data_IF_809647949937
#
_entry.id   IF_809647949937
#
_cell.length_a   1.000
_cell.length_b   1.000
_cell.length_c   1.000
_cell.angle_alpha   90.00
_cell.angle_beta   90.00
_cell.angle_gamma   90.00
#
_symmetry.space_group_name_H-M   'P 1'
#
loop_
_entity.id
_entity.type
_entity.pdbx_description
1 polymer ?
#
# COMPACT_ATOMS: atom_id res chain seq x y z
N UNK A 1 -30.55 15.88 -20.72
CA UNK A 1 -29.67 16.24 -19.66
C UNK A 1 -28.23 15.02 -19.45
N UNK A 2 -27.15 15.59 -20.23
CA UNK A 2 -26.38 14.65 -20.07
C UNK A 2 -24.87 15.44 -19.36
N UNK A 3 -24.75 14.38 -18.40
CA UNK A 3 -23.22 15.16 -17.74
C UNK A 3 -22.23 13.95 -17.21
N UNK A 4 -21.05 14.48 -17.80
CA UNK A 4 -19.69 13.65 -17.76
C UNK A 4 -18.34 14.68 -17.38
N UNK A 5 -17.35 14.03 -16.18
CA UNK A 5 -16.62 14.12 -15.91
C UNK A 5 -15.50 13.25 -16.25
N UNK A 6 -14.32 13.87 -16.24
CA UNK A 6 -13.07 12.65 -16.14
C UNK A 6 -11.89 13.35 -15.10
N UNK A 7 -11.19 12.73 -14.89
CA UNK A 7 -10.06 12.86 -13.79
C UNK A 7 -9.05 12.20 -13.96
N UNK A 8 -7.91 12.44 -13.99
CA UNK A 8 -6.77 11.57 -14.06
C UNK A 8 -5.81 12.10 -12.96
N UNK A 9 -5.35 11.33 -12.38
CA UNK A 9 -4.29 11.78 -10.99
C UNK A 9 -3.05 10.92 -11.24
N UNK A 10 -1.63 11.28 -10.91
CA UNK A 10 -0.05 10.63 -10.81
C UNK A 10 0.31 11.13 -9.35
N UNK A 11 0.43 10.03 -8.66
CA UNK A 11 1.18 10.64 -7.40
C UNK A 11 2.71 9.63 -7.33
N UNK A 12 3.47 10.71 -7.16
CA UNK A 12 4.87 9.87 -6.99
C UNK A 12 5.54 9.87 -5.35
N UNK A 13 5.80 8.91 -4.97
CA UNK A 13 5.97 9.20 -3.24
C UNK A 13 7.35 8.38 -2.92
N UNK A 14 8.17 8.81 -2.93
CA UNK A 14 10.01 7.94 -2.26
C UNK A 14 9.64 8.60 -0.22
N UNK A 15 10.44 7.38 -0.35
CA UNK A 15 10.68 7.70 1.05
C UNK A 15 12.33 6.83 2.02
N UNK A 16 13.40 7.67 2.15
CA UNK A 16 14.22 7.37 2.80
C UNK A 16 14.77 7.09 4.59
N UNK A 17 15.07 6.40 4.87
CA UNK A 17 15.18 5.66 6.49
C UNK A 17 16.31 5.19 6.50
N UNK A 18 17.24 6.00 7.39
CA UNK A 18 17.95 5.91 8.04
C UNK A 18 17.95 5.10 9.71
N UNK A 19 18.85 4.18 10.18
CA UNK A 19 18.83 4.22 11.99
C UNK A 19 20.05 3.45 12.10
N UNK A 20 20.41 3.92 13.40
CA UNK A 20 21.33 3.61 13.95
C UNK A 20 21.31 3.26 15.63
N UNK A 21 21.39 2.26 16.31
CA UNK A 21 21.85 1.32 17.24
C UNK A 21 22.86 1.55 17.90
N UNK A 22 23.23 1.87 19.50
CA UNK A 22 24.56 1.05 19.74
C UNK A 22 23.71 0.14 21.37
N UNK A 23 24.02 -1.07 21.76
CA UNK A 23 24.43 -1.85 23.02
C UNK A 23 25.64 -1.54 23.67
N UNK A 24 25.44 -0.39 24.74
CA UNK A 24 27.02 -0.82 26.19
C UNK A 24 25.93 -1.41 27.29
N UNK A 25 27.18 -2.07 28.12
CA UNK A 25 27.29 -2.38 29.05
C UNK A 25 27.98 -1.94 30.17
N UNK A 26 27.74 -1.55 31.63
CA UNK A 26 28.58 -0.93 32.44
C UNK A 26 28.66 0.42 32.53
N UNK A 27 27.22 0.91 32.22
CA UNK A 27 27.02 2.47 33.06
C UNK A 27 26.71 2.40 34.46
N UNK A 28 27.44 3.67 34.37
CA UNK A 28 27.39 3.71 35.65
C UNK A 28 25.99 4.18 36.47
N UNK A 29 24.89 4.08 36.25
CA UNK A 29 23.46 4.29 36.21
C UNK A 29 22.69 4.10 35.43
N UNK A 30 21.25 3.16 35.53
CA UNK A 30 20.71 2.83 34.62
C UNK A 30 19.72 3.80 34.17
N UNK A 31 19.83 5.05 34.58
CA UNK A 31 19.31 6.37 34.11
C UNK A 31 19.85 7.26 33.13
N UNK A 32 21.15 6.76 32.91
CA UNK A 32 22.03 7.29 31.44
C UNK A 32 21.49 6.66 30.21
N UNK A 33 20.71 7.35 29.96
CA UNK A 33 20.31 6.98 28.46
C UNK A 33 21.03 7.37 27.28
N UNK A 34 22.34 7.37 27.15
CA UNK A 34 22.80 8.40 25.85
C UNK A 34 23.51 7.15 25.10
N UNK A 35 24.17 7.27 24.31
CA UNK A 35 25.00 6.51 23.18
C UNK A 35 26.30 6.82 23.17
N UNK A 36 26.43 7.94 23.88
CA UNK A 36 28.17 8.65 23.87
C UNK A 36 28.13 8.26 26.01
N UNK A 37 27.95 7.76 26.18
CA UNK A 37 27.76 7.39 28.13
C UNK A 37 29.28 6.59 27.77
N UNK A 38 29.83 6.69 29.11
CA UNK A 38 30.59 5.88 29.02
C UNK A 38 30.64 4.46 29.67
N UNK A 39 30.88 3.13 28.64
CA UNK A 39 30.06 1.76 28.80
C UNK A 39 31.31 1.34 27.88
N UNK A 40 31.26 -0.16 28.03
CA UNK A 40 31.44 -1.03 26.95
C UNK A 40 30.76 -0.85 26.03
N UNK A 41 30.77 -0.89 24.59
CA UNK A 41 30.42 -1.13 23.56
C UNK A 41 30.07 -2.81 23.46
N UNK A 42 28.84 -3.34 23.44
CA UNK A 42 28.99 -4.91 23.10
C UNK A 42 27.96 -4.94 21.94
N UNK A 43 27.48 -3.93 21.22
CA UNK A 43 26.82 -4.39 19.51
C UNK A 43 26.68 -2.66 18.88
N UNK A 44 26.91 -2.06 17.87
CA UNK A 44 26.82 -1.56 16.82
C UNK A 44 25.61 -2.10 15.74
N UNK A 45 24.57 -1.36 15.43
CA UNK A 45 23.87 -1.81 13.94
C UNK A 45 23.86 -0.50 13.40
N UNK A 46 23.59 -0.87 12.05
CA UNK A 46 23.13 0.51 11.11
C UNK A 46 21.62 -0.51 10.34
N UNK A 47 20.86 0.78 9.89
CA UNK A 47 19.24 0.00 8.77
C UNK A 47 19.59 1.67 7.82
N UNK A 48 19.59 0.78 6.53
CA UNK A 48 19.23 1.76 5.75
C UNK A 48 18.09 1.40 4.72
N UNK A 49 17.00 2.25 4.82
CA UNK A 49 15.59 1.32 3.36
C UNK A 49 15.44 2.71 2.74
N UNK A 50 15.35 2.42 1.39
CA UNK A 50 15.14 3.23 0.53
C UNK A 50 13.83 2.61 -0.89
N UNK A 51 12.29 3.55 -0.98
CA UNK A 51 11.13 3.16 -1.55
C UNK A 51 10.79 3.65 -2.07
N UNK A 52 10.64 3.83 -3.60
CA UNK A 52 9.46 4.68 -3.90
C UNK A 52 8.56 3.81 -5.00
N UNK A 53 7.60 4.17 -5.01
CA UNK A 53 6.20 3.75 -5.56
C UNK A 53 5.52 5.41 -6.28
N UNK A 54 4.83 4.80 -7.41
CA UNK A 54 3.87 5.85 -8.40
C UNK A 54 3.02 5.32 -8.62
N UNK A 55 1.42 6.11 -8.13
CA UNK A 55 0.22 5.36 -8.55
C UNK A 55 -0.65 6.36 -9.32
N UNK A 56 -0.63 5.95 -10.89
CA UNK A 56 -2.10 6.65 -12.11
C UNK A 56 -3.18 6.34 -11.18
N UNK A 57 -4.20 7.04 -10.94
CA UNK A 57 -5.79 7.00 -10.87
C UNK A 57 -6.64 7.67 -11.80
N UNK A 58 -7.41 6.89 -12.77
CA UNK A 58 -8.43 7.69 -13.51
C UNK A 58 -9.86 7.50 -13.07
N UNK A 59 -10.39 8.55 -13.28
CA UNK A 59 -11.86 8.39 -12.72
C UNK A 59 -12.80 8.76 -14.39
N UNK A 60 -13.77 8.26 -14.57
CA UNK A 60 -14.94 8.78 -15.31
C UNK A 60 -15.95 8.80 -14.67
N UNK A 61 -16.68 9.88 -15.02
CA UNK A 61 -18.15 9.99 -14.23
C UNK A 61 -19.12 10.13 -15.34
N UNK A 62 -20.35 9.30 -15.72
CA UNK A 62 -21.29 9.97 -16.55
C UNK A 62 -22.72 9.61 -15.50
N UNK A 63 -23.49 10.92 -15.91
CA UNK A 63 -24.92 11.07 -15.53
C UNK A 63 -25.76 11.51 -16.49
N UNK A 64 -26.91 10.33 -16.49
CA UNK A 64 -28.26 11.01 -17.75
C UNK A 64 -29.38 11.06 -16.95
N UNK A 65 -30.18 12.50 -16.57
CA UNK A 65 -30.81 13.43 -16.16
C UNK A 65 -31.27 12.94 -14.98
N UNK A 66 -29.74 12.62 -14.10
CA UNK A 66 -29.37 12.44 -12.73
C UNK A 66 -30.04 11.23 -12.12
N UNK A 67 -31.06 10.53 -13.26
CA UNK A 67 -31.32 9.15 -12.60
C UNK A 67 -30.65 7.57 -12.69
N UNK A 68 -29.37 8.44 -13.67
CA UNK A 68 -28.61 6.88 -14.05
C UNK A 68 -27.30 7.86 -14.02
N UNK A 69 -26.75 7.35 -13.11
CA UNK A 69 -25.04 7.37 -13.15
C UNK A 69 -24.24 6.30 -13.25
N UNK A 70 -22.78 6.37 -14.01
CA UNK A 70 -22.07 5.15 -14.18
C UNK A 70 -20.53 5.71 -13.82
N UNK A 71 -19.60 5.36 -12.69
CA UNK A 71 -18.31 5.74 -12.44
C UNK A 71 -17.74 4.52 -12.68
N UNK A 72 -16.68 4.53 -13.59
CA UNK A 72 -15.15 3.68 -13.97
C UNK A 72 -14.40 4.50 -13.63
N UNK A 73 -13.27 3.63 -12.42
CA UNK A 73 -11.95 4.07 -11.94
C UNK A 73 -11.33 2.99 -12.00
N UNK A 74 -9.52 2.91 -12.83
CA UNK A 74 -8.75 2.33 -12.94
C UNK A 74 -7.37 3.14 -12.02
N UNK A 75 -6.80 2.15 -11.56
CA UNK A 75 -5.85 2.44 -10.79
C UNK A 75 -4.62 1.61 -11.30
N UNK A 76 -3.50 2.30 -11.12
CA UNK A 76 -2.46 1.50 -11.75
C UNK A 76 -1.59 1.81 -10.46
N UNK A 77 -0.66 1.13 -9.78
CA UNK A 77 0.19 1.20 -8.84
C UNK A 77 2.01 0.22 -9.05
N UNK A 78 2.56 1.41 -9.11
CA UNK A 78 4.20 0.91 -9.21
C UNK A 78 4.76 0.92 -8.00
N UNK A 79 5.94 -0.01 -7.31
CA UNK A 79 6.37 0.63 -6.22
C UNK A 79 7.43 -0.43 -6.20
N UNK A 80 8.96 -0.06 -6.07
CA UNK A 80 10.15 -0.83 -5.51
C UNK A 80 10.11 -1.96 -4.97
N UNK A 81 8.72 -1.93 -4.14
CA UNK A 81 8.46 -3.03 -2.82
C UNK A 81 8.30 -4.51 -3.48
N UNK A 82 7.58 -4.14 -4.61
CA UNK A 82 7.62 -5.77 -5.35
C UNK A 82 8.54 -6.35 -5.84
N UNK A 83 8.93 -7.63 -6.32
CA UNK A 83 9.81 -7.96 -7.04
C UNK A 83 9.88 -7.68 -8.56
N UNK A 84 11.09 -7.97 -8.88
CA UNK A 84 11.35 -7.20 -10.31
C UNK A 84 10.69 -8.30 -11.43
N UNK A 85 9.88 -7.74 -11.79
CA UNK A 85 8.81 -8.61 -13.12
C UNK A 85 7.21 -8.26 -12.55
N UNK A 86 7.14 -8.17 -11.26
CA UNK A 86 5.91 -7.99 -10.86
C UNK A 86 5.76 -6.09 -10.54
N UNK A 87 6.24 -5.38 -10.75
CA UNK A 87 6.29 -4.41 -10.11
C UNK A 87 4.35 -3.11 -10.17
N UNK A 88 4.01 -3.80 -11.26
CA UNK A 88 2.56 -3.01 -11.39
C UNK A 88 1.59 -3.73 -11.23
N UNK A 89 0.52 -3.35 -10.50
CA UNK A 89 -0.64 -3.35 -10.22
C UNK A 89 -1.72 -2.47 -10.76
N UNK A 90 -2.91 -3.18 -11.43
CA UNK A 90 -3.89 -2.54 -12.44
C UNK A 90 -4.95 -2.99 -11.49
N UNK A 91 -5.86 -2.33 -11.02
CA UNK A 91 -7.47 -1.54 -10.32
C UNK A 91 -8.46 -1.37 -10.33
N UNK A 92 -8.96 -2.27 -11.20
CA UNK A 92 -10.77 -1.35 -11.77
C UNK A 92 -11.61 -1.62 -10.95
N UNK A 93 -12.37 -0.40 -10.95
CA UNK A 93 -13.82 -0.58 -10.41
C UNK A 93 -15.00 -0.29 -11.50
N UNK A 94 -16.01 -0.31 -11.25
CA UNK A 94 -16.91 0.29 -11.61
C UNK A 94 -18.35 0.18 -11.07
N UNK A 95 -19.06 1.34 -10.38
CA UNK A 95 -20.11 1.79 -10.14
C UNK A 95 -21.07 2.36 -10.52
N UNK A 96 -22.42 1.82 -10.23
CA UNK A 96 -23.45 2.59 -10.69
C UNK A 96 -24.60 3.33 -9.88
N UNK A 97 -25.05 3.54 -10.38
CA UNK A 97 -26.65 4.47 -9.43
C UNK A 97 -27.52 4.77 -10.12
N UNK A 98 -28.84 4.27 -10.39
CA UNK A 98 -30.30 4.10 -10.62
C UNK A 98 -30.74 4.95 -9.48
N UNK A 99 -31.67 6.22 -9.74
CA UNK A 99 -32.55 6.71 -8.89
C UNK A 99 -33.80 6.03 -9.40
N UNK A 100 -34.14 5.33 -8.78
CA UNK A 100 -35.29 4.56 -8.58
C UNK A 100 -36.97 5.37 -8.43
N UNK A 101 -36.69 6.22 -7.56
CA UNK A 101 -37.35 7.42 -6.90
C UNK A 101 -37.91 8.31 -8.07
N UNK A 102 -37.39 8.38 -9.29
CA UNK A 102 -37.25 9.57 -10.07
C UNK A 102 -37.88 9.15 -11.62
N UNK A 103 -38.37 7.63 -11.54
CA UNK A 103 -38.91 6.78 -12.23
C UNK A 103 -40.70 7.51 -12.53
N UNK A 104 -41.19 7.17 -13.68
CA UNK A 104 -42.53 7.35 -13.41
C UNK A 104 -43.34 6.62 -12.97
N UNK A 105 -43.07 5.02 -12.88
CA UNK A 105 -43.90 4.23 -12.31
C UNK A 105 -43.56 4.73 -10.96
N UNK A 106 -43.23 5.60 -10.39
CA UNK A 106 -43.41 5.92 -9.00
C UNK A 106 -43.66 7.14 -8.94
N UNK A 107 -44.25 7.74 -9.35
CA UNK A 107 -45.10 9.42 -9.34
C UNK A 107 -46.07 9.12 -8.18
N UNK A 108 -46.52 8.26 -8.30
CA UNK A 108 -48.11 7.67 -7.49
C UNK A 108 -47.93 7.46 -6.07
N UNK A 109 -46.48 7.20 -5.65
CA UNK A 109 -46.24 6.09 -4.36
C UNK A 109 -45.60 7.56 -3.64
N UNK A 110 -46.29 8.69 -2.74
CA UNK A 110 -46.52 9.61 -1.83
C UNK A 110 -45.30 9.38 -0.57
N UNK A 111 -45.42 8.32 -0.23
CA UNK A 111 -44.86 7.65 1.20
C UNK A 111 -43.62 7.43 0.59
N UNK A 112 -42.97 7.52 -0.44
CA UNK A 112 -41.48 6.51 -0.59
C UNK A 112 -40.97 8.27 -1.34
N UNK A 113 -40.35 8.83 -0.40
CA UNK A 113 -39.37 9.80 -0.83
C UNK A 113 -37.89 9.93 -1.66
N UNK A 114 -36.99 8.69 -1.61
CA UNK A 114 -35.99 8.60 -2.15
C UNK A 114 -35.90 6.93 -1.72
N UNK A 115 -35.53 6.55 -2.93
CA UNK A 115 -35.14 4.85 -3.56
C UNK A 115 -33.93 5.31 -4.43
N UNK A 116 -33.17 4.76 -4.28
CA UNK A 116 -31.59 4.29 -5.34
C UNK A 116 -31.39 3.04 -4.87
N UNK A 117 -31.08 2.01 -6.21
CA UNK A 117 -29.74 1.48 -6.22
C UNK A 117 -28.90 1.36 -6.88
N UNK A 118 -27.98 1.13 -5.91
CA UNK A 118 -26.44 1.09 -6.08
C UNK A 118 -25.50 0.12 -6.53
N UNK A 119 -25.25 -0.38 -7.38
CA UNK A 119 -23.87 -1.45 -7.24
C UNK A 119 -23.07 -0.96 -7.80
N UNK A 120 -21.74 -1.81 -7.05
CA UNK A 120 -20.25 -1.75 -7.37
C UNK A 120 -19.80 -2.90 -7.43
N UNK A 121 -18.46 -3.14 -8.06
CA UNK A 121 -17.75 -3.88 -8.06
C UNK A 121 -15.62 -3.70 -8.26
N UNK A 122 -14.91 -3.64 -7.55
CA UNK A 122 -13.75 -3.52 -8.11
C UNK A 122 -12.48 -4.25 -7.02
N UNK A 123 -11.45 -4.02 -7.48
CA UNK A 123 -10.69 -4.51 -6.81
C UNK A 123 -9.79 -3.64 -5.80
N UNK A 124 -9.55 -3.98 -5.12
CA UNK A 124 -8.06 -3.41 -4.36
C UNK A 124 -7.05 -3.90 -4.18
N UNK A 125 -5.57 -2.98 -4.59
CA UNK A 125 -4.51 -3.73 -4.16
C UNK A 125 -3.83 -3.50 -2.61
N UNK A 126 -3.24 -4.67 -2.42
CA UNK A 126 -2.51 -4.26 -1.10
C UNK A 126 -0.87 -4.47 -0.93
N UNK A 127 -0.52 -3.69 -0.44
CA UNK A 127 1.30 -3.78 -0.28
C UNK A 127 1.81 -4.31 0.29
N UNK A 128 2.64 -5.03 0.44
CA UNK A 128 3.40 -5.77 1.03
C UNK A 128 4.24 -4.37 2.45
N UNK A 129 4.15 -4.86 3.57
CA UNK A 129 4.17 -4.67 4.78
C UNK A 129 5.97 -4.16 4.70
N UNK A 130 6.89 -5.06 4.44
CA UNK A 130 7.63 -5.02 4.63
C UNK A 130 8.81 -4.77 3.31
N UNK A 131 10.19 -4.21 3.34
CA UNK A 131 11.08 -3.59 2.14
C UNK A 131 11.63 -4.69 1.87
N UNK A 132 12.39 -5.01 0.59
CA UNK A 132 13.73 -5.88 0.61
C UNK A 132 13.11 -7.34 0.80
N UNK A 133 11.94 -7.56 0.67
CA UNK A 133 11.57 -9.35 0.46
C UNK A 133 11.91 -10.25 -0.68
N UNK A 134 11.92 -9.34 -1.58
CA UNK A 134 12.41 -9.53 -2.66
C UNK A 134 13.54 -10.28 -2.90
N UNK A 135 14.39 -10.02 -1.98
CA UNK A 135 15.48 -9.91 -1.95
C UNK A 135 16.35 -11.31 -0.76
N UNK A 136 17.49 -11.83 -1.38
CA UNK A 136 17.73 -12.63 0.07
C UNK A 136 18.70 -11.65 0.60
N UNK A 137 18.71 -11.44 1.97
CA UNK A 137 19.09 -11.13 2.83
C UNK A 137 20.25 -12.07 3.82
N UNK A 138 21.29 -12.10 4.41
CA UNK A 138 22.28 -12.58 5.12
C UNK A 138 22.58 -11.36 6.17
N UNK A 139 22.95 -12.20 7.88
CA UNK A 139 23.10 -11.56 8.78
C UNK A 139 24.24 -12.30 9.20
N UNK A 140 25.34 -11.54 9.59
CA UNK A 140 26.67 -12.14 10.66
C UNK A 140 25.83 -13.06 11.79
N UNK A 141 25.99 -14.43 12.50
CA UNK A 141 25.12 -15.21 13.19
C UNK A 141 26.29 -15.24 14.53
N UNK A 142 27.69 -15.34 14.07
CA UNK A 142 28.78 -15.97 15.22
C UNK A 142 29.70 -16.14 14.51
N UNK A 143 30.94 -16.27 15.08
CA UNK A 143 32.67 -16.52 14.62
C UNK A 143 32.55 -17.72 15.01
N UNK A 144 32.92 -18.36 14.15
CA UNK A 144 33.64 -19.76 14.06
C UNK A 144 34.70 -19.61 14.06
N UNK A 145 35.86 -20.35 14.55
CA UNK A 145 37.07 -19.46 14.56
C UNK A 145 37.46 -18.19 14.88
N UNK A 146 38.21 -17.20 13.65
CA UNK A 146 38.64 -16.34 13.35
C UNK A 146 38.12 -15.77 12.20
N UNK A 147 36.40 -16.41 11.64
CA UNK A 147 36.00 -16.37 10.18
C UNK A 147 34.60 -16.05 11.03
N UNK A 148 34.34 -14.89 10.59
CA UNK A 148 32.92 -14.45 10.72
C UNK A 148 31.96 -15.38 9.52
N UNK A 149 30.79 -15.89 10.43
CA UNK A 149 29.68 -16.97 9.99
C UNK A 149 28.47 -15.98 9.74
N UNK A 150 27.87 -16.49 7.96
CA UNK A 150 26.97 -15.64 7.87
C UNK A 150 25.56 -16.29 7.58
N UNK A 151 24.53 -16.21 8.01
CA UNK A 151 23.49 -16.99 7.56
C UNK A 151 22.64 -16.27 7.04
N UNK A 152 21.49 -17.19 6.07
CA UNK A 152 20.26 -16.24 5.21
C UNK A 152 19.30 -16.04 6.77
N UNK A 153 18.55 -14.73 6.75
CA UNK A 153 18.08 -13.88 7.49
C UNK A 153 16.73 -13.99 7.01
N UNK A 154 16.50 -14.23 5.78
CA UNK A 154 14.82 -14.14 5.35
C UNK A 154 14.75 -15.21 3.77
N UNK A 155 13.79 -15.70 4.02
CA UNK A 155 13.53 -16.73 2.58
C UNK A 155 13.07 -15.43 1.53
N UNK A 156 13.42 -15.19 0.36
CA UNK A 156 13.48 -14.67 -0.64
C UNK A 156 12.01 -15.21 -1.45
N UNK A 157 11.33 -13.86 -1.60
CA UNK A 157 10.14 -14.04 -2.50
C UNK A 157 10.62 -13.68 -3.41
N UNK A 158 10.49 -14.17 -4.60
CA UNK A 158 11.05 -13.92 -6.34
C UNK A 158 9.73 -13.42 -6.86
N UNK A 159 8.43 -13.82 -6.49
CA UNK A 159 7.18 -13.53 -7.00
C UNK A 159 6.30 -12.65 -6.64
N UNK A 160 7.23 -11.93 -5.62
CA UNK A 160 6.61 -10.74 -4.67
C UNK A 160 5.56 -10.22 -5.62
N UNK A 161 4.48 -10.04 -5.74
CA UNK A 161 3.41 -8.69 -6.30
C UNK A 161 2.46 -8.16 -5.41
N UNK A 162 1.62 -7.10 -5.38
CA UNK A 162 0.54 -6.97 -5.62
C UNK A 162 -0.42 -7.82 -5.12
N UNK A 163 -1.12 -8.02 -4.35
CA UNK A 163 -2.24 -8.79 -3.77
C UNK A 163 -3.27 -7.87 -4.34
N UNK A 164 -4.41 -8.50 -4.87
CA UNK A 164 -5.77 -8.00 -5.39
C UNK A 164 -6.88 -8.59 -4.48
N UNK A 165 -7.53 -8.15 -3.61
CA UNK A 165 -8.90 -8.42 -3.11
C UNK A 165 -9.98 -7.75 -4.10
N UNK A 166 -10.76 -8.79 -3.41
CA UNK A 166 -12.38 -8.19 -4.12
C UNK A 166 -13.21 -8.65 -3.06
N UNK A 167 -14.35 -7.64 -3.11
CA UNK A 167 -15.19 -7.44 -2.03
C UNK A 167 -15.65 -9.11 -1.64
N UNK A 168 -15.50 -10.16 -1.89
CA UNK A 168 -15.91 -11.58 -1.58
C UNK A 168 -14.85 -12.34 -0.72
N UNK A 169 -13.67 -11.76 -0.92
CA UNK A 169 -12.16 -12.18 -0.72
C UNK A 169 -12.25 -11.80 1.12
#
# INVERSE_FOLDING_TARGET
>A
DHFFTAMARVEVNSGDGSGYGTVSYGLPSGDIISSTAQGQLKNMWTSQSQWRSVYGTYQSHYSYKSKYALTLTGRLDGSTKFGPGNRWGFFPSISGRWNISDEAFMEDLDWLSMLSFRPGIGQVGVQPGAEYLHFSKYSSVDVYGDMSATAPNNIRLSDLKCDAKTPWD
#
